data_IF_485501384222
#
_entry.id   IF_485501384222
#
_cell.length_a   1.000
_cell.length_b   1.000
_cell.length_c   1.000
_cell.angle_alpha   90.00
_cell.angle_beta   90.00
_cell.angle_gamma   90.00
#
_symmetry.space_group_name_H-M   'P 1'
#
loop_
_entity.id
_entity.type
_entity.pdbx_description
1 polymer ?
#
# COMPACT_ATOMS: atom_id res chain seq x y z
N UNK A 1 48.47 -21.58 -31.67
CA UNK A 1 49.35 -20.84 -30.91
C UNK A 1 49.01 -19.38 -31.11
N UNK A 2 49.26 -18.48 -30.54
CA UNK A 2 48.57 -17.28 -30.17
C UNK A 2 49.29 -15.84 -31.33
N UNK A 3 48.57 -15.12 -31.85
CA UNK A 3 49.63 -13.82 -32.55
C UNK A 3 48.84 -12.46 -31.24
N UNK A 4 50.09 -11.95 -30.60
CA UNK A 4 50.35 -10.95 -30.22
C UNK A 4 49.58 -9.64 -30.37
N UNK A 5 48.97 -8.88 -29.78
CA UNK A 5 48.28 -7.72 -30.31
C UNK A 5 48.92 -6.60 -28.83
N UNK A 6 50.08 -5.80 -30.11
CA UNK A 6 51.06 -4.48 -29.14
C UNK A 6 49.75 -3.39 -28.83
N UNK A 7 50.54 -2.84 -27.33
CA UNK A 7 49.77 -1.62 -27.23
C UNK A 7 49.93 -0.25 -28.08
N UNK A 8 48.73 0.30 -28.60
CA UNK A 8 49.23 1.66 -28.87
C UNK A 8 48.69 3.03 -28.13
N UNK A 9 49.91 3.98 -27.73
CA UNK A 9 49.47 4.78 -27.23
C UNK A 9 49.17 6.14 -28.43
N UNK A 10 48.51 6.43 -28.12
CA UNK A 10 47.70 7.71 -28.45
C UNK A 10 47.69 9.62 -27.55
N UNK A 11 48.41 10.26 -28.09
CA UNK A 11 48.48 11.54 -27.29
C UNK A 11 47.70 12.45 -27.68
N UNK A 12 46.99 12.94 -26.54
CA UNK A 12 46.25 14.13 -26.44
C UNK A 12 46.95 15.28 -26.56
N UNK A 13 46.45 16.26 -27.77
CA UNK A 13 46.50 17.56 -28.19
C UNK A 13 45.33 18.03 -27.72
N UNK A 14 45.41 18.77 -26.69
CA UNK A 14 44.72 20.13 -26.79
C UNK A 14 45.46 21.08 -27.63
N UNK A 15 43.67 22.06 -28.20
CA UNK A 15 44.34 23.34 -28.58
C UNK A 15 43.41 24.08 -27.97
N UNK A 16 43.25 25.34 -27.12
CA UNK A 16 42.49 26.61 -26.57
C UNK A 16 42.56 27.53 -27.84
N UNK A 17 41.46 28.04 -27.54
CA UNK A 17 40.86 29.00 -28.22
C UNK A 17 40.24 30.35 -27.35
N UNK A 18 40.82 31.19 -27.45
CA UNK A 18 40.36 32.27 -26.58
C UNK A 18 39.01 33.14 -26.23
N UNK A 19 38.85 33.44 -25.68
CA UNK A 19 38.30 34.44 -25.10
C UNK A 19 37.73 35.51 -25.57
N UNK A 20 36.54 36.44 -25.18
CA UNK A 20 36.51 37.83 -25.92
C UNK A 20 35.11 38.06 -24.70
N UNK A 21 35.36 39.17 -24.26
CA UNK A 21 34.69 40.10 -22.60
C UNK A 21 33.15 40.70 -23.48
N UNK A 22 32.44 40.75 -22.72
CA UNK A 22 31.77 42.47 -22.55
C UNK A 22 30.77 41.82 -21.12
N UNK A 23 30.87 42.82 -20.57
CA UNK A 23 30.06 43.42 -19.48
C UNK A 23 29.98 45.59 -19.75
N UNK A 24 29.25 46.35 -19.76
CA UNK A 24 28.91 46.48 -18.43
C UNK A 24 27.27 46.65 -18.44
N UNK A 25 26.57 46.88 -17.13
CA UNK A 25 26.61 48.19 -16.45
C UNK A 25 25.36 47.83 -14.86
N UNK A 26 26.35 48.59 -13.99
CA UNK A 26 25.51 49.27 -12.70
C UNK A 26 24.24 49.96 -12.68
N UNK A 27 23.58 49.81 -11.91
CA UNK A 27 22.52 50.77 -11.45
C UNK A 27 21.87 50.38 -10.43
N UNK A 28 21.75 50.72 -8.84
CA UNK A 28 20.99 51.35 -7.98
C UNK A 28 20.44 50.04 -6.44
N UNK A 29 21.68 50.63 -5.87
CA UNK A 29 21.14 50.16 -4.15
C UNK A 29 19.82 51.08 -4.07
N UNK A 30 19.01 50.30 -3.93
CA UNK A 30 17.93 50.41 -2.93
C UNK A 30 17.97 49.26 -1.20
N UNK A 31 18.06 50.20 -0.14
CA UNK A 31 18.16 49.46 0.91
C UNK A 31 16.74 48.97 1.63
N UNK A 32 16.59 48.07 2.20
CA UNK A 32 15.69 47.23 2.71
C UNK A 32 14.96 47.99 3.94
N UNK A 33 13.70 48.16 3.53
CA UNK A 33 12.50 48.70 4.80
C UNK A 33 12.48 47.56 5.99
N UNK A 34 12.65 47.58 6.88
CA UNK A 34 12.63 46.18 8.03
C UNK A 34 10.78 46.02 7.70
N UNK A 35 11.00 44.89 7.94
CA UNK A 35 9.75 43.70 8.19
C UNK A 35 9.31 43.92 9.61
N UNK A 36 8.18 43.88 9.78
CA UNK A 36 7.39 44.07 11.14
C UNK A 36 7.09 43.03 12.13
N UNK A 37 7.23 42.88 13.13
CA UNK A 37 7.17 41.95 14.08
C UNK A 37 5.84 41.82 13.86
N UNK A 38 5.72 40.17 13.83
CA UNK A 38 4.61 39.51 14.19
C UNK A 38 4.63 38.63 15.66
N UNK A 39 3.56 39.49 15.46
CA UNK A 39 2.78 39.05 16.90
C UNK A 39 2.09 37.69 17.39
N UNK A 40 2.83 37.08 18.48
CA UNK A 40 2.95 36.17 19.71
C UNK A 40 1.67 35.99 20.08
N UNK A 41 0.81 34.91 19.39
CA UNK A 41 -0.20 34.50 19.70
C UNK A 41 0.21 33.37 21.00
N UNK A 42 -0.39 34.01 22.26
CA UNK A 42 -0.29 32.64 23.12
C UNK A 42 -1.45 32.13 23.08
N UNK A 43 -2.03 31.04 23.67
CA UNK A 43 -2.75 30.30 24.25
C UNK A 43 -3.30 30.44 26.13
N UNK A 44 -3.98 30.22 26.32
CA UNK A 44 -4.45 30.88 27.90
C UNK A 44 -3.68 29.63 28.80
N UNK A 45 -3.29 29.72 30.16
CA UNK A 45 -2.82 29.14 30.87
C UNK A 45 -3.95 28.89 31.75
N UNK A 46 -4.65 27.23 31.99
CA UNK A 46 -4.79 27.42 33.43
C UNK A 46 -4.42 26.20 34.85
N UNK A 47 -4.23 27.10 35.83
CA UNK A 47 -3.51 26.67 36.79
C UNK A 47 -4.16 25.82 37.89
N UNK A 48 -2.83 24.62 38.20
CA UNK A 48 -3.04 23.86 39.61
C UNK A 48 -3.98 22.62 39.67
N UNK A 49 -2.67 21.50 39.42
CA UNK A 49 -2.82 21.08 41.06
C UNK A 49 -1.36 20.35 40.89
N UNK A 50 -0.20 20.93 42.33
CA UNK A 50 1.04 20.10 42.27
C UNK A 50 0.38 19.66 43.74
N UNK A 51 1.56 18.81 43.67
CA UNK A 51 2.07 17.40 44.62
C UNK A 51 1.43 16.20 44.77
N UNK A 52 1.59 15.10 44.94
CA UNK A 52 3.15 14.54 45.91
C UNK A 52 4.04 13.76 45.21
N UNK A 53 5.24 13.76 45.10
CA UNK A 53 6.11 11.78 45.16
C UNK A 53 6.16 10.88 46.23
N UNK A 54 6.10 9.90 45.81
CA UNK A 54 6.52 9.07 47.12
C UNK A 54 7.04 7.57 45.68
N UNK A 55 8.22 7.22 46.79
CA UNK A 55 8.76 6.27 46.21
C UNK A 55 8.49 4.51 45.93
N UNK A 56 8.84 4.12 45.15
CA UNK A 56 8.68 2.55 44.47
C UNK A 56 9.48 2.18 45.64
N UNK A 57 8.49 0.91 46.90
CA UNK A 57 9.00 0.08 47.62
C UNK A 57 8.80 -1.30 46.73
N UNK A 58 10.14 -1.67 46.42
CA UNK A 58 10.54 -3.22 46.13
C UNK A 58 10.45 -4.47 46.84
N UNK A 59 9.30 -4.90 47.22
CA UNK A 59 9.06 -6.40 47.61
C UNK A 59 7.48 -7.09 47.86
N UNK A 60 7.00 -7.04 46.51
CA UNK A 60 6.41 -8.73 46.45
C UNK A 60 6.11 -9.31 45.73
N UNK A 61 6.79 -10.24 45.36
CA UNK A 61 6.56 -10.92 44.30
C UNK A 61 5.60 -12.58 44.74
N UNK A 62 4.61 -12.52 44.41
CA UNK A 62 3.76 -13.83 45.22
C UNK A 62 2.47 -13.26 43.88
N UNK A 63 2.83 -14.57 43.23
CA UNK A 63 1.10 -14.67 42.41
C UNK A 63 0.14 -15.04 43.37
N UNK A 64 -0.96 -14.48 43.32
CA UNK A 64 -2.32 -14.70 43.23
C UNK A 64 -3.85 -14.23 42.46
N UNK A 65 -3.89 -14.25 41.37
CA UNK A 65 -5.23 -13.66 40.89
C UNK A 65 -6.20 -13.58 41.69
N UNK A 66 -6.87 -12.38 41.90
CA UNK A 66 -7.91 -12.57 42.31
C UNK A 66 -9.50 -13.40 41.59
N UNK A 67 -10.38 -13.83 42.05
CA UNK A 67 -11.33 -14.45 41.47
C UNK A 67 -12.57 -13.76 41.40
N UNK A 68 -12.09 -12.60 41.07
CA UNK A 68 -13.60 -11.90 40.96
C UNK A 68 -13.91 -10.98 39.68
N UNK A 69 -14.00 -12.47 38.60
CA UNK A 69 -14.69 -12.76 37.37
C UNK A 69 -15.93 -13.21 36.91
N UNK A 70 -16.53 -13.59 38.46
CA UNK A 70 -17.51 -14.73 37.94
C UNK A 70 -19.04 -14.07 38.40
N UNK A 71 -19.09 -12.87 38.04
CA UNK A 71 -20.83 -12.11 38.11
C UNK A 71 -20.51 -11.47 37.42
N UNK A 72 -20.32 -11.22 35.48
CA UNK A 72 -20.50 -10.90 34.38
C UNK A 72 -21.84 -11.42 34.24
N UNK A 73 -23.36 -10.63 34.25
CA UNK A 73 -24.48 -11.15 33.86
C UNK A 73 -24.22 -11.35 32.38
N UNK A 74 -24.57 -12.70 32.13
CA UNK A 74 -24.50 -13.41 30.96
C UNK A 74 -25.56 -12.49 29.43
N UNK A 75 -24.69 -11.27 29.06
CA UNK A 75 -25.11 -10.95 28.04
C UNK A 75 -25.99 -11.95 27.19
N UNK A 76 -27.07 -12.08 26.78
CA UNK A 76 -27.87 -12.41 26.37
C UNK A 76 -27.49 -12.88 24.90
N UNK A 77 -26.99 -14.75 24.38
CA UNK A 77 -26.78 -14.82 22.97
C UNK A 77 -28.14 -14.99 21.46
N UNK A 78 -28.47 -13.54 22.05
CA UNK A 78 -30.15 -13.46 20.94
C UNK A 78 -29.81 -12.48 20.20
N UNK A 79 -29.76 -12.94 18.74
CA UNK A 79 -29.44 -11.68 17.82
C UNK A 79 -31.15 -11.20 17.85
N UNK A 80 -30.99 -9.95 18.40
CA UNK A 80 -31.93 -8.85 17.82
C UNK A 80 -32.58 -8.54 16.91
N UNK A 81 -33.63 -8.49 16.38
CA UNK A 81 -34.11 -7.59 15.37
C UNK A 81 -33.72 -6.35 15.13
N UNK A 82 -33.53 -6.00 14.04
CA UNK A 82 -33.74 -4.40 13.55
C UNK A 82 -35.15 -3.72 14.01
N UNK A 83 -34.90 -2.13 14.49
CA UNK A 83 -36.03 -1.82 14.96
C UNK A 83 -37.38 -1.64 14.24
N UNK A 84 -38.48 -1.96 14.24
CA UNK A 84 -39.12 -1.30 13.32
C UNK A 84 -39.07 0.19 13.15
N UNK A 85 -39.78 0.88 11.91
CA UNK A 85 -39.48 1.87 11.75
C UNK A 85 -39.85 2.62 10.39
N UNK A 86 -40.30 3.78 10.27
CA UNK A 86 -40.11 4.44 8.97
C UNK A 86 -39.16 5.07 7.92
N UNK A 87 -38.88 4.94 6.81
CA UNK A 87 -38.39 5.63 6.18
C UNK A 87 -37.92 6.03 4.91
N UNK A 88 -37.02 7.06 3.95
CA UNK A 88 -37.51 8.03 3.44
C UNK A 88 -37.70 7.30 2.33
N UNK A 89 -36.60 6.21 2.30
CA UNK A 89 -37.25 5.29 0.89
C UNK A 89 -36.58 4.06 1.33
N UNK A 90 -36.56 3.17 -0.15
CA UNK A 90 -36.30 1.58 -0.31
C UNK A 90 -34.71 1.35 0.31
N UNK A 91 -33.95 2.40 -0.38
CA UNK A 91 -32.51 2.28 -0.51
C UNK A 91 -31.80 2.29 1.52
N UNK A 92 -32.26 3.48 1.79
CA UNK A 92 -32.07 3.75 3.15
C UNK A 92 -32.67 3.43 3.91
N UNK A 93 -33.85 2.38 4.16
CA UNK A 93 -34.29 1.17 4.67
C UNK A 93 -33.19 0.04 4.82
N UNK A 94 -33.08 -0.49 3.90
CA UNK A 94 -32.45 -1.65 3.26
C UNK A 94 -31.01 -1.44 3.76
N UNK A 95 -30.27 -0.15 3.60
CA UNK A 95 -28.85 -0.28 4.88
C UNK A 95 -29.12 -0.24 5.79
N UNK A 96 -30.22 0.35 6.51
CA UNK A 96 -30.70 -0.02 7.78
C UNK A 96 -30.30 -1.21 8.47
N UNK A 97 -31.21 -2.12 7.46
CA UNK A 97 -31.30 -3.28 8.53
C UNK A 97 -30.04 -3.99 7.97
N UNK A 98 -29.37 -3.97 6.93
CA UNK A 98 -27.73 -4.23 6.65
C UNK A 98 -26.91 -4.03 7.72
N UNK A 99 -26.84 -2.68 8.04
CA UNK A 99 -25.69 -2.34 8.93
C UNK A 99 -26.05 -2.71 10.56
N UNK A 100 -27.65 -2.86 10.39
CA UNK A 100 -28.13 -3.80 11.98
C UNK A 100 -27.58 -4.70 11.87
N UNK A 101 -27.86 -5.93 10.78
CA UNK A 101 -27.76 -7.09 10.93
C UNK A 101 -26.21 -7.64 11.27
N UNK A 102 -25.40 -6.66 10.11
CA UNK A 102 -23.91 -6.91 10.38
C UNK A 102 -23.31 -6.00 12.12
N UNK A 103 -23.58 -5.41 12.81
CA UNK A 103 -23.52 -5.09 14.25
C UNK A 103 -24.34 -5.96 15.18
N UNK A 104 -25.05 -6.95 14.51
CA UNK A 104 -25.85 -7.83 15.72
C UNK A 104 -24.89 -9.65 14.95
N UNK A 105 -24.69 -9.26 14.65
CA UNK A 105 -23.42 -10.94 13.51
C UNK A 105 -24.42 -11.86 12.47
N UNK A 106 -25.48 -10.97 11.88
CA UNK A 106 -26.20 -11.70 11.10
C UNK A 106 -26.57 -11.30 9.73
N UNK A 107 -26.74 -11.65 8.64
CA UNK A 107 -27.37 -11.02 7.29
C UNK A 107 -28.54 -11.23 7.24
N UNK A 108 -29.04 -10.06 6.38
CA UNK A 108 -29.86 -10.24 5.93
C UNK A 108 -30.29 -9.97 4.38
N UNK A 109 -31.47 -11.02 3.81
CA UNK A 109 -31.33 -11.14 2.18
C UNK A 109 -32.60 -10.87 2.04
N UNK A 110 -32.77 -10.12 0.84
CA UNK A 110 -34.08 -10.17 -0.25
C UNK A 110 -35.16 -11.94 -0.19
N UNK A 111 -35.76 -11.76 0.19
CA UNK A 111 -36.21 -13.47 0.20
C UNK A 111 -37.42 -13.53 -1.22
N UNK A 112 -38.05 -12.52 -1.25
CA UNK A 112 -38.67 -11.43 -2.92
C UNK A 112 -38.95 -10.53 -2.24
N UNK A 113 -39.83 -9.95 -3.62
CA UNK A 113 -40.22 -8.34 -3.94
C UNK A 113 -41.24 -8.48 -4.42
N UNK A 114 -42.49 -7.66 -4.25
CA UNK A 114 -43.82 -7.28 -5.08
C UNK A 114 -43.59 -5.78 -5.62
N UNK A 115 -43.24 -5.25 -6.58
CA UNK A 115 -43.31 -3.90 -7.34
C UNK A 115 -44.66 -3.96 -8.18
N UNK A 116 -45.35 -2.63 -7.32
CA UNK A 116 -46.68 -2.42 -8.15
C UNK A 116 -46.23 -2.23 -9.99
N UNK A 117 -47.09 -2.86 -10.84
CA UNK A 117 -47.17 -2.90 -12.05
C UNK A 117 -48.34 -2.16 -12.56
N UNK A 118 -48.47 -2.10 -13.88
CA UNK A 118 -49.23 -1.22 -14.61
C UNK A 118 -50.52 -2.36 -14.74
N UNK A 119 -50.70 -3.79 -14.71
CA UNK A 119 -51.79 -4.32 -14.55
C UNK A 119 -51.78 -4.62 -13.43
N UNK A 120 -51.77 -3.71 -11.93
CA UNK A 120 -52.40 -4.09 -10.64
C UNK A 120 -52.18 -2.49 -9.97
N UNK A 121 -52.89 -1.89 -10.59
CA UNK A 121 -52.78 -0.29 -10.10
C UNK A 121 -53.46 -0.04 -8.00
N UNK A 122 -52.49 0.31 -7.70
CA UNK A 122 -53.18 0.25 -6.09
C UNK A 122 -52.38 -0.14 -5.32
N UNK A 123 -51.32 -0.91 -5.57
CA UNK A 123 -50.52 -1.85 -4.52
C UNK A 123 -49.68 -1.23 -3.95
N UNK A 124 -49.72 -1.33 -2.46
CA UNK A 124 -48.22 -0.94 -2.20
C UNK A 124 -46.53 -1.87 -2.29
N UNK A 125 -45.76 -1.41 -2.43
CA UNK A 125 -44.72 -1.98 -3.45
C UNK A 125 -43.99 -2.55 -1.52
N UNK A 126 -43.45 -4.02 -1.72
CA UNK A 126 -43.53 -4.84 -0.28
C UNK A 126 -42.28 -5.49 -0.54
N UNK A 127 -40.98 -5.77 0.06
CA UNK A 127 -39.96 -6.47 0.29
C UNK A 127 -40.21 -7.11 1.10
N UNK A 128 -40.21 -8.99 0.96
CA UNK A 128 -39.68 -10.09 2.09
C UNK A 128 -38.53 -9.80 1.95
N UNK A 129 -37.69 -9.84 3.40
CA UNK A 129 -36.62 -9.70 4.06
C UNK A 129 -36.60 -10.81 5.06
N UNK A 130 -35.64 -12.04 5.28
CA UNK A 130 -35.33 -12.85 5.81
C UNK A 130 -33.62 -13.11 5.99
N UNK A 131 -32.73 -13.84 7.25
CA UNK A 131 -31.84 -14.23 7.55
C UNK A 131 -31.46 -15.03 6.51
N UNK A 132 -30.08 -14.78 5.47
CA UNK A 132 -29.08 -15.70 5.26
C UNK A 132 -29.13 -17.13 4.99
N UNK A 133 -29.17 -17.33 6.30
CA UNK A 133 -29.69 -18.77 6.96
C UNK A 133 -30.82 -19.04 6.70
N UNK A 134 -32.09 -18.65 6.39
CA UNK A 134 -33.29 -18.69 6.02
C UNK A 134 -33.60 -19.65 5.20
N UNK A 135 -34.47 -20.74 4.93
CA UNK A 135 -35.00 -21.74 3.88
C UNK A 135 -33.99 -22.84 4.02
N UNK A 136 -34.30 -23.89 3.34
CA UNK A 136 -34.24 -25.20 3.02
C UNK A 136 -33.33 -25.36 1.84
N UNK A 137 -32.27 -26.37 1.97
CA UNK A 137 -31.31 -26.27 0.64
C UNK A 137 -32.55 -27.37 -0.51
N UNK A 138 -32.32 -27.05 -1.26
CA UNK A 138 -32.78 -27.57 -3.01
C UNK A 138 -31.72 -28.70 -3.61
N UNK A 139 -31.99 -29.81 -3.34
CA UNK A 139 -30.62 -30.09 -4.56
C UNK A 139 -31.56 -30.49 -5.97
N UNK A 140 -30.67 -29.73 -6.76
CA UNK A 140 -30.69 -29.42 -8.36
C UNK A 140 -30.75 -30.97 -8.57
N UNK A 141 -30.00 -31.60 -8.26
CA UNK A 141 -29.62 -33.00 -9.27
C UNK A 141 -29.81 -33.88 -8.99
N UNK A 142 -30.60 -34.34 -7.19
CA UNK A 142 -30.89 -35.83 -7.19
C UNK A 142 -29.63 -35.89 -5.86
N UNK A 143 -28.94 -35.35 -6.01
CA UNK A 143 -27.64 -35.67 -4.72
C UNK A 143 -27.57 -35.37 -3.49
N UNK A 144 -27.87 -36.24 -2.49
CA UNK A 144 -28.60 -36.55 -1.22
C UNK A 144 -27.14 -35.75 -1.11
N UNK A 145 -27.14 -35.36 1.18
CA UNK A 145 -25.88 -35.11 1.55
C UNK A 145 -25.06 -36.01 1.75
N UNK A 146 -25.41 -37.56 1.80
CA UNK A 146 -25.11 -38.27 1.92
C UNK A 146 -23.95 -38.94 1.02
N UNK A 147 -24.54 -39.01 -0.60
CA UNK A 147 -23.70 -39.11 -1.67
C UNK A 147 -23.12 -38.14 -2.29
N UNK A 148 -22.42 -37.46 -1.17
CA UNK A 148 -21.90 -35.77 -1.43
C UNK A 148 -19.89 -36.05 -1.35
N UNK A 149 -19.63 -36.26 -2.54
CA UNK A 149 -17.88 -35.98 -2.34
C UNK A 149 -17.40 -34.73 -1.68
N UNK A 150 -17.63 -33.81 -2.11
CA UNK A 150 -17.65 -32.40 -1.20
C UNK A 150 -18.56 -31.32 -0.56
N UNK A 151 -17.81 -30.92 0.38
CA UNK A 151 -18.71 -29.84 1.37
C UNK A 151 -18.93 -28.80 0.55
N UNK A 152 -20.14 -28.36 1.58
CA UNK A 152 -20.81 -26.51 0.41
C UNK A 152 -20.40 -25.81 0.92
N UNK A 153 -20.97 -24.78 0.51
CA UNK A 153 -20.84 -23.56 0.70
C UNK A 153 -22.08 -22.73 1.35
N UNK A 154 -23.26 -23.75 1.27
CA UNK A 154 -24.37 -23.16 1.75
C UNK A 154 -24.46 -23.28 3.59
N UNK A 155 -25.15 -22.27 4.04
CA UNK A 155 -25.27 -21.90 5.27
C UNK A 155 -26.32 -21.64 5.74
N UNK A 156 -27.77 -22.33 4.90
CA UNK A 156 -28.91 -22.45 5.06
C UNK A 156 -29.11 -23.84 6.11
N UNK A 157 -29.98 -22.87 7.04
CA UNK A 157 -30.61 -24.13 8.37
C UNK A 157 -31.60 -23.92 8.49
N UNK A 158 -32.67 -23.23 7.25
CA UNK A 158 -33.78 -23.19 7.90
C UNK A 158 -34.37 -22.23 9.39
N UNK A 159 -33.41 -20.83 9.18
CA UNK A 159 -33.81 -19.43 9.96
C UNK A 159 -34.96 -19.49 9.81
N UNK A 160 -35.92 -18.86 10.93
CA UNK A 160 -37.28 -18.37 10.94
C UNK A 160 -37.59 -17.19 10.87
N UNK A 161 -36.31 -16.37 11.14
CA UNK A 161 -36.22 -15.12 10.87
C UNK A 161 -36.92 -14.27 9.70
N UNK A 162 -37.35 -13.34 10.04
CA UNK A 162 -38.63 -12.68 8.87
C UNK A 162 -38.91 -11.39 9.19
N UNK A 163 -39.04 -10.43 8.06
CA UNK A 163 -39.53 -9.02 7.87
C UNK A 163 -39.95 -8.87 6.99
N UNK A 164 -41.07 -7.54 6.94
CA UNK A 164 -41.49 -7.25 5.61
C UNK A 164 -41.41 -5.05 5.68
N UNK A 165 -40.65 -4.95 4.39
CA UNK A 165 -40.52 -3.42 4.34
C UNK A 165 -41.54 -3.30 3.07
N UNK A 166 -42.37 -2.83 3.34
CA UNK A 166 -43.89 -1.90 2.85
C UNK A 166 -43.49 -0.73 2.49
N UNK A 167 -43.67 -0.22 1.21
CA UNK A 167 -43.50 1.16 1.22
C UNK A 167 -44.27 1.55 0.01
N UNK A 168 -44.85 3.40 0.24
CA UNK A 168 -45.50 3.77 -0.59
C UNK A 168 -44.38 5.06 -1.43
N UNK A 169 -44.16 5.67 -2.54
CA UNK A 169 -43.33 6.66 -2.79
C UNK A 169 -42.90 7.62 -1.38
N UNK A 170 -42.02 7.78 -0.96
CA UNK A 170 -41.58 8.80 -0.20
C UNK A 170 -41.73 7.78 1.75
N UNK A 171 -42.07 6.88 1.39
CA UNK A 171 -42.35 6.52 2.84
C UNK A 171 -42.24 4.92 2.97
N UNK A 172 -41.90 4.10 3.83
CA UNK A 172 -40.97 2.58 3.69
C UNK A 172 -41.16 2.20 5.35
N UNK A 173 -41.84 1.54 5.57
CA UNK A 173 -42.27 0.98 6.58
C UNK A 173 -41.66 -0.28 6.92
N UNK A 174 -40.77 -0.79 8.39
CA UNK A 174 -40.70 -1.76 8.62
C UNK A 174 -41.04 -2.42 9.17
N UNK A 175 -41.48 -3.68 9.12
CA UNK A 175 -42.22 -5.00 9.90
C UNK A 175 -41.36 -6.01 10.52
N UNK A 176 -41.59 -6.59 11.62
CA UNK A 176 -40.33 -7.39 11.53
C UNK A 176 -42.10 -8.65 12.09
N UNK A 177 -42.03 -9.59 11.26
CA UNK A 177 -42.63 -10.79 11.03
C UNK A 177 -42.37 -11.67 12.50
N UNK A 178 -41.14 -12.45 12.12
CA UNK A 178 -40.28 -13.24 13.28
C UNK A 178 -39.14 -12.30 13.85
N UNK A 179 -38.56 -12.64 14.66
CA UNK A 179 -37.99 -11.38 15.41
C UNK A 179 -36.29 -12.85 15.71
N UNK A 180 -37.32 -14.19 15.64
CA UNK A 180 -36.11 -15.51 16.34
C UNK A 180 -35.53 -15.83 15.42
N UNK A 181 -33.99 -15.84 15.83
CA UNK A 181 -33.26 -17.17 15.12
C UNK A 181 -32.93 -18.23 15.96
N UNK A 182 -32.43 -19.23 14.74
CA UNK A 182 -32.18 -20.46 15.60
C UNK A 182 -30.57 -21.10 15.41
N UNK A 183 -29.95 -19.75 15.44
CA UNK A 183 -28.52 -19.49 15.66
C UNK A 183 -27.99 -18.68 16.51
N UNK A 184 -26.58 -18.35 16.68
CA UNK A 184 -25.73 -17.44 17.42
C UNK A 184 -25.27 -16.91 15.97
N UNK A 185 -24.98 -15.24 16.80
CA UNK A 185 -24.25 -14.65 15.96
C UNK A 185 -22.88 -15.10 14.82
N UNK A 186 -22.87 -14.62 13.60
CA UNK A 186 -21.78 -15.33 12.38
C UNK A 186 -20.46 -14.57 13.27
N UNK A 187 -19.60 -15.43 13.58
CA UNK A 187 -18.06 -15.52 13.61
C UNK A 187 -17.55 -15.72 12.96
N UNK A 188 -18.02 -16.08 11.64
CA UNK A 188 -17.01 -16.91 10.68
C UNK A 188 -16.56 -15.14 9.49
N UNK A 189 -15.34 -14.85 9.52
CA UNK A 189 -15.23 -13.92 7.99
C UNK A 189 -16.01 -13.91 6.98
N UNK A 190 -16.30 -12.79 6.28
CA UNK A 190 -17.04 -12.67 5.64
C UNK A 190 -16.09 -13.47 4.01
N UNK A 191 -16.77 -14.38 3.48
CA UNK A 191 -16.46 -15.05 1.86
C UNK A 191 -16.03 -14.31 0.81
N UNK A 192 -14.78 -14.26 0.55
CA UNK A 192 -14.59 -12.99 -0.58
C UNK A 192 -15.55 -13.03 -1.78
N UNK A 193 -16.03 -12.01 -2.23
CA UNK A 193 -17.01 -12.14 -3.41
C UNK A 193 -16.84 -13.09 -4.46
N UNK A 194 -16.89 -13.50 -5.34
CA UNK A 194 -16.64 -14.21 -6.24
C UNK A 194 -15.68 -13.54 -7.42
N UNK A 195 -14.53 -14.05 -7.11
CA UNK A 195 -13.36 -13.28 -7.36
C UNK A 195 -13.40 -13.67 -9.42
N UNK A 196 -13.62 -13.17 -10.43
CA UNK A 196 -13.42 -13.02 -11.81
C UNK A 196 -11.85 -13.60 -11.91
N UNK A 197 -11.72 -14.65 -12.17
CA UNK A 197 -10.51 -15.57 -12.48
C UNK A 197 -9.45 -14.72 -13.23
N UNK A 198 -8.45 -13.89 -12.10
CA UNK A 198 -7.22 -13.18 -12.75
C UNK A 198 -6.59 -13.97 -13.77
N UNK A 199 -6.12 -13.51 -15.05
CA UNK A 199 -5.86 -14.19 -15.90
C UNK A 199 -4.65 -14.79 -15.73
N UNK A 200 -4.06 -15.71 -16.72
CA UNK A 200 -2.32 -16.24 -16.81
C UNK A 200 -1.99 -15.04 -17.00
N UNK A 201 -0.85 -14.75 -15.99
CA UNK A 201 0.00 -13.31 -16.78
C UNK A 201 -0.18 -12.09 -16.24
N UNK A 202 -1.43 -12.30 -15.09
CA UNK A 202 -1.97 -11.35 -14.47
C UNK A 202 -2.18 -11.56 -13.19
N UNK A 203 -2.06 -10.56 -11.66
CA UNK A 203 -1.55 -10.55 -10.43
C UNK A 203 -3.18 -9.82 -10.38
N UNK A 204 -3.75 -10.37 -9.21
CA UNK A 204 -5.25 -9.61 -8.69
C UNK A 204 -4.32 -8.20 -7.98
N UNK A 205 -5.10 -7.17 -8.06
CA UNK A 205 -4.71 -5.61 -8.07
C UNK A 205 -5.62 -5.07 -8.48
N UNK A 206 -5.41 -3.23 -7.74
CA UNK A 206 -7.06 -2.63 -7.82
C UNK A 206 -6.25 -1.53 -8.93
N UNK A 207 -7.11 -0.58 -9.74
CA UNK A 207 -8.80 -1.09 -10.15
C UNK A 207 -9.03 -2.07 -11.21
N UNK A 208 -7.39 -2.59 -11.67
CA UNK A 208 -7.39 -3.75 -12.62
C UNK A 208 -6.54 -5.11 -12.39
N UNK A 209 -6.69 -6.29 -12.74
CA UNK A 209 -6.17 -7.25 -12.63
C UNK A 209 -4.41 -6.58 -12.95
N UNK A 210 -3.00 -6.61 -13.11
CA UNK A 210 -2.41 -6.43 -13.24
C UNK A 210 -1.23 -7.53 -13.82
N UNK A 211 -0.46 -6.95 -14.48
CA UNK A 211 -0.61 -6.18 -16.16
C UNK A 211 -1.90 -6.38 -16.57
N UNK A 212 -1.62 -4.84 -17.41
CA UNK A 212 -2.86 -4.58 -18.26
C UNK A 212 -2.54 -5.61 -19.36
N UNK A 213 -2.04 -6.20 -20.11
CA UNK A 213 -1.90 -7.19 -21.32
C UNK A 213 -1.50 -8.53 -20.74
N UNK A 214 -1.47 -8.98 -19.24
CA UNK A 214 -1.17 -10.27 -18.71
C UNK A 214 0.30 -10.61 -19.41
N UNK A 215 1.17 -9.81 -19.29
CA UNK A 215 2.63 -10.35 -19.24
C UNK A 215 3.41 -9.89 -18.02
N UNK A 216 3.08 -10.59 -16.86
CA UNK A 216 3.42 -10.62 -15.86
C UNK A 216 4.80 -11.79 -16.30
N UNK A 217 6.40 -11.40 -16.37
CA UNK A 217 7.49 -12.64 -16.57
C UNK A 217 8.25 -12.17 -16.17
N UNK A 218 9.99 -12.71 -15.79
CA UNK A 218 10.87 -12.06 -15.59
C UNK A 218 11.29 -11.58 -17.07
N UNK A 219 11.19 -11.58 -17.97
CA UNK A 219 11.49 -10.89 -19.25
C UNK A 219 10.95 -9.37 -19.40
N UNK A 220 9.93 -9.33 -18.90
CA UNK A 220 9.04 -7.78 -19.03
C UNK A 220 8.89 -7.33 -17.94
N UNK A 221 9.15 -7.72 -16.62
CA UNK A 221 8.76 -7.38 -15.17
C UNK A 221 10.07 -6.85 -14.28
N UNK A 222 10.23 -5.77 -14.04
CA UNK A 222 11.06 -5.63 -12.94
C UNK A 222 10.68 -5.24 -11.34
N UNK A 223 11.25 -5.38 -10.29
CA UNK A 223 11.56 -4.74 -9.18
C UNK A 223 11.91 -4.08 -9.15
N UNK A 224 11.60 -2.85 -8.39
CA UNK A 224 11.58 -1.74 -8.20
C UNK A 224 12.17 -1.17 -6.32
N UNK A 225 13.03 -1.41 -5.67
CA UNK A 225 13.66 -1.15 -4.76
C UNK A 225 14.05 0.55 -4.12
N UNK A 226 12.99 1.55 -4.36
CA UNK A 226 13.85 2.57 -4.04
C UNK A 226 14.08 3.16 -2.33
N UNK A 227 15.18 3.85 -2.74
CA UNK A 227 15.64 4.46 -1.03
C UNK A 227 16.04 4.21 0.13
N UNK A 228 15.92 2.79 0.09
CA UNK A 228 15.86 1.52 1.60
C UNK A 228 17.73 1.77 1.92
N UNK A 229 17.98 3.53 2.19
CA UNK A 229 19.06 3.70 2.35
C UNK A 229 19.27 3.51 3.98
N UNK A 230 20.60 4.07 4.44
CA UNK A 230 20.52 4.50 6.15
C UNK A 230 20.15 5.75 6.15
N UNK A 231 20.45 6.35 5.68
CA UNK A 231 19.84 8.04 5.81
C UNK A 231 18.13 8.33 5.72
N UNK A 232 17.61 7.21 5.34
CA UNK A 232 16.14 7.32 5.17
C UNK A 232 15.92 6.26 6.47
N UNK A 233 16.07 4.98 6.64
CA UNK A 233 16.32 4.25 7.64
C UNK A 233 16.27 3.92 9.24
N UNK A 234 17.62 4.54 9.09
CA UNK A 234 18.46 4.31 10.32
C UNK A 234 18.55 5.47 11.43
N UNK A 235 18.97 5.40 12.53
CA UNK A 235 19.11 6.17 13.50
C UNK A 235 20.39 6.50 12.98
N UNK A 236 20.53 7.90 13.31
CA UNK A 236 21.72 8.84 12.85
C UNK A 236 21.71 9.32 11.34
N UNK A 237 20.61 8.80 10.73
CA UNK A 237 20.33 9.19 9.27
C UNK A 237 19.52 9.84 8.90
N UNK A 238 20.00 10.83 7.67
CA UNK A 238 18.85 12.52 7.47
C UNK A 238 17.93 12.35 7.48
N UNK A 239 16.88 11.51 7.93
CA UNK A 239 15.33 11.61 8.18
C UNK A 239 15.24 12.01 9.72
N UNK A 240 16.41 11.27 10.38
CA UNK A 240 15.77 11.65 11.91
C UNK A 240 16.31 13.24 11.91
N UNK A 241 17.54 13.56 11.50
CA UNK A 241 18.03 14.84 11.66
C UNK A 241 16.98 15.72 10.63
N UNK A 242 15.73 15.73 9.63
CA UNK A 242 14.82 16.52 9.41
C UNK A 242 13.54 16.58 10.27
N UNK A 243 13.63 15.70 11.63
CA UNK A 243 13.06 15.12 12.64
C UNK A 243 11.52 14.48 12.18
N UNK A 244 11.79 13.22 11.51
CA UNK A 244 10.90 12.43 11.20
C UNK A 244 11.47 11.14 11.88
N UNK A 245 9.85 10.45 12.39
CA UNK A 245 10.53 9.34 12.96
C UNK A 245 10.64 7.82 11.57
N UNK A 246 11.82 6.91 11.85
CA UNK A 246 12.12 5.89 11.12
C UNK A 246 11.76 4.51 11.34
N UNK A 247 10.69 4.60 11.99
CA UNK A 247 10.42 3.28 13.14
C UNK A 247 9.63 2.43 11.76
N UNK A 248 8.60 2.99 11.77
CA UNK A 248 7.89 2.88 10.41
C UNK A 248 8.76 2.19 9.02
N UNK A 249 10.25 2.28 8.86
CA UNK A 249 10.88 2.18 8.02
C UNK A 249 11.90 0.96 7.92
N UNK A 250 12.29 0.96 9.42
CA UNK A 250 12.75 -0.59 10.05
C UNK A 250 11.44 -1.97 9.98
N UNK A 251 10.45 -1.90 10.15
CA UNK A 251 9.14 -2.27 9.81
C UNK A 251 8.71 -2.70 8.21
N UNK A 252 9.48 -2.12 7.70
CA UNK A 252 8.91 -2.42 6.28
C UNK A 252 9.84 -3.44 5.66
N UNK A 253 11.32 -3.74 6.54
CA UNK A 253 12.60 -4.04 6.05
C UNK A 253 12.48 -5.49 5.84
N UNK A 254 11.66 -6.12 6.36
CA UNK A 254 11.45 -7.95 6.35
C UNK A 254 10.76 -8.56 5.63
N UNK A 255 9.70 -7.55 5.53
CA UNK A 255 8.73 -7.45 4.38
C UNK A 255 9.26 -7.15 2.89
N UNK A 256 10.00 -6.19 2.85
CA UNK A 256 10.84 -5.72 1.50
C UNK A 256 12.40 -6.99 1.25
N UNK A 257 12.95 -7.55 2.30
CA UNK A 257 13.54 -8.96 1.98
C UNK A 257 12.85 -9.89 1.72
N UNK A 258 11.95 -10.68 2.17
CA UNK A 258 11.29 -11.97 1.63
C UNK A 258 10.58 -11.36 0.26
N UNK A 259 9.91 -10.59 -0.26
CA UNK A 259 9.62 -10.16 -1.44
C UNK A 259 10.99 -10.16 -2.45
N UNK A 260 11.71 -9.14 -2.11
CA UNK A 260 13.59 -9.33 -3.09
C UNK A 260 14.13 -10.79 -2.70
N UNK A 261 13.93 -11.57 -1.71
CA UNK A 261 14.62 -13.32 -1.87
C UNK A 261 13.49 -13.81 -3.04
N UNK A 262 12.03 -13.83 -3.33
CA UNK A 262 11.30 -14.17 -4.24
C UNK A 262 11.69 -13.76 -5.65
N UNK A 263 11.50 -12.92 -5.77
CA UNK A 263 12.33 -12.02 -7.24
C UNK A 263 13.50 -12.61 -7.93
N UNK A 264 14.25 -12.94 -6.81
CA UNK A 264 15.93 -12.77 -7.24
C UNK A 264 15.87 -14.83 -7.45
N UNK A 265 15.00 -15.88 -6.66
CA UNK A 265 14.64 -16.63 -7.47
C UNK A 265 14.01 -17.04 -8.08
N UNK A 266 13.21 -16.66 -8.66
CA UNK A 266 12.34 -16.72 -9.92
C UNK A 266 12.81 -15.82 -11.27
N UNK A 267 14.40 -15.60 -10.94
CA UNK A 267 14.98 -14.95 -11.71
C UNK A 267 14.32 -13.62 -12.19
N UNK A 268 13.61 -12.98 -11.59
CA UNK A 268 13.17 -11.70 -11.68
C UNK A 268 14.33 -10.08 -11.97
N UNK A 269 14.69 -9.24 -12.94
CA UNK A 269 15.29 -8.21 -13.02
C UNK A 269 14.65 -7.65 -11.80
N UNK A 270 16.23 -6.82 -10.88
CA UNK A 270 15.95 -5.94 -9.42
C UNK A 270 16.68 -4.94 -9.84
N UNK A 271 15.70 -3.82 -9.51
CA UNK A 271 17.08 -2.69 -9.92
C UNK A 271 16.30 -1.86 -8.05
N UNK A 272 17.75 -1.00 -7.91
CA UNK A 272 17.93 -0.35 -6.85
C UNK A 272 17.88 1.06 -6.61
N UNK A 273 17.64 1.87 -6.34
CA UNK A 273 17.80 3.27 -6.28
C UNK A 273 18.34 4.08 -5.06
N UNK A 274 19.08 5.23 -5.18
CA UNK A 274 20.02 5.76 -3.98
C UNK A 274 19.75 7.30 -4.01
N UNK A 275 18.99 7.92 -3.18
CA UNK A 275 19.18 9.33 -3.70
C UNK A 275 20.20 9.77 -3.04
N UNK A 276 20.93 10.55 -3.85
CA UNK A 276 21.90 11.31 -3.52
C UNK A 276 22.86 12.73 -4.14
N UNK A 277 23.87 13.30 -3.76
CA UNK A 277 24.48 14.17 -4.64
C UNK A 277 25.98 14.04 -4.50
N UNK A 278 26.67 14.05 -5.64
CA UNK A 278 27.96 14.12 -5.90
C UNK A 278 28.84 15.06 -4.70
N UNK A 279 29.98 14.52 -4.21
CA UNK A 279 30.99 15.19 -2.61
C UNK A 279 31.11 16.23 -3.10
N UNK A 280 31.11 16.86 -4.17
CA UNK A 280 31.62 17.86 -4.78
C UNK A 280 29.86 19.25 -4.54
N UNK A 281 29.18 18.23 -4.34
CA UNK A 281 27.62 19.49 -4.17
C UNK A 281 27.21 19.90 -5.36
N UNK A 282 27.92 19.45 -6.79
CA UNK A 282 27.64 19.89 -7.82
C UNK A 282 25.93 19.55 -8.60
N UNK A 283 25.94 18.77 -7.96
CA UNK A 283 24.32 17.90 -8.55
C UNK A 283 23.39 18.26 -7.36
N UNK A 284 23.49 19.09 -6.01
CA UNK A 284 22.77 19.94 -5.49
C UNK A 284 22.17 20.99 -5.70
N UNK A 285 20.88 21.38 -5.92
CA UNK A 285 20.10 22.50 -6.42
C UNK A 285 20.30 24.06 -5.29
N UNK A 286 20.55 25.06 -6.09
CA UNK A 286 20.09 26.01 -4.46
C UNK A 286 18.91 25.86 -4.07
N UNK A 287 18.19 25.47 -4.57
CA UNK A 287 16.24 25.68 -3.44
C UNK A 287 17.03 24.03 -2.78
N UNK A 288 17.09 23.23 -3.30
CA UNK A 288 17.38 22.00 -2.23
C UNK A 288 18.33 21.91 -1.37
N UNK A 289 19.47 22.84 -1.64
CA UNK A 289 20.11 22.93 -0.23
C UNK A 289 19.44 23.96 0.68
N UNK A 290 19.14 24.83 0.09
CA UNK A 290 18.10 25.40 1.11
C UNK A 290 17.26 25.08 2.04
N UNK A 291 16.29 24.41 1.26
CA UNK A 291 14.73 23.55 1.98
C UNK A 291 15.53 22.62 2.62
N UNK A 292 16.65 22.04 2.73
CA UNK A 292 17.11 21.06 3.54
C UNK A 292 17.39 20.92 4.55
N UNK A 293 17.68 22.35 4.85
CA UNK A 293 18.35 23.14 6.19
C UNK A 293 17.19 23.54 6.81
N UNK A 294 15.44 23.63 6.51
CA UNK A 294 14.42 23.95 6.89
C UNK A 294 13.64 23.11 7.65
N UNK A 295 14.59 22.79 8.77
CA UNK A 295 14.35 21.53 9.64
C UNK A 295 14.87 22.32 11.15
N UNK A 296 14.50 21.50 12.52
CA UNK A 296 14.83 21.78 13.78
C UNK A 296 15.99 22.08 14.33
N UNK A 297 17.41 21.06 13.45
CA UNK A 297 18.42 20.92 13.54
C UNK A 297 18.68 21.91 12.95
N UNK A 298 18.59 22.48 11.58
CA UNK A 298 19.42 23.36 10.76
C UNK A 298 20.24 23.02 10.06
N UNK A 299 20.62 21.50 10.08
CA UNK A 299 21.27 20.60 9.35
C UNK A 299 20.77 19.82 7.97
N UNK A 300 21.53 20.04 6.62
CA UNK A 300 20.84 19.58 5.59
C UNK A 300 21.69 18.74 5.00
N UNK A 301 21.78 18.98 3.67
CA UNK A 301 22.61 18.14 2.78
C UNK A 301 23.77 18.16 2.43
N UNK A 302 24.79 17.56 2.61
CA UNK A 302 26.08 17.78 2.57
C UNK A 302 26.52 17.87 4.27
N UNK A 303 25.92 18.14 5.24
CA UNK A 303 26.17 18.95 6.62
C UNK A 303 26.51 17.10 7.01
N UNK A 304 27.68 17.09 7.88
CA UNK A 304 27.94 16.15 8.42
C UNK A 304 27.25 15.53 9.96
N UNK A 305 26.98 14.25 9.53
CA UNK A 305 26.10 13.40 10.54
C UNK A 305 26.95 12.12 10.90
N UNK A 306 26.14 11.60 12.17
CA UNK A 306 26.57 10.20 12.49
C UNK A 306 26.60 9.25 11.62
N UNK A 307 26.44 9.23 10.83
CA UNK A 307 26.35 8.16 8.98
C UNK A 307 27.09 9.09 8.04
N UNK A 308 28.66 9.89 8.41
CA UNK A 308 28.95 10.77 7.33
C UNK A 308 28.14 11.89 7.14
N UNK A 309 28.22 12.59 5.22
CA UNK A 309 27.73 13.57 5.51
C UNK A 309 26.30 13.15 4.16
N UNK A 310 25.14 13.79 4.90
CA UNK A 310 24.00 13.72 4.47
C UNK A 310 23.62 13.57 2.78
N UNK A 311 23.38 12.22 2.74
CA UNK A 311 22.70 12.05 1.33
C UNK A 311 24.39 12.90 0.28
N UNK A 312 25.27 12.33 0.47
CA UNK A 312 26.67 12.50 -0.15
C UNK A 312 26.62 10.95 -0.58
N UNK A 313 26.81 10.60 -1.81
CA UNK A 313 27.62 10.04 -2.74
C UNK A 313 29.06 8.81 -1.94
N UNK A 314 28.52 7.71 -2.16
CA UNK A 314 30.05 7.03 -1.25
C UNK A 314 30.32 7.05 0.48
N UNK A 315 29.12 8.38 1.27
CA UNK A 315 28.94 8.10 2.34
C UNK A 315 28.45 6.68 2.95
N UNK A 316 28.82 6.37 4.47
CA UNK A 316 28.03 5.26 5.08
C UNK A 316 26.75 5.52 4.88
N UNK A 317 26.02 6.62 5.18
CA UNK A 317 25.02 6.86 5.36
C UNK A 317 24.34 7.08 4.35
N UNK A 318 24.74 7.17 2.90
CA UNK A 318 23.79 7.05 1.87
C UNK A 318 23.53 5.96 0.91
N UNK A 319 24.93 4.93 1.80
CA UNK A 319 24.28 3.53 1.07
C UNK A 319 23.02 2.89 1.79
N UNK A 320 22.68 1.50 0.74
CA UNK A 320 21.47 0.66 0.82
C UNK A 320 21.61 -0.01 2.21
N UNK A 321 20.75 -0.14 2.69
CA UNK A 321 21.10 -0.94 4.43
C UNK A 321 21.32 -2.61 3.99
N UNK A 322 22.50 -3.03 4.79
CA UNK A 322 22.76 -4.76 4.51
C UNK A 322 21.54 -5.58 4.53
N UNK A 323 20.25 -5.70 4.67
CA UNK A 323 19.61 -6.53 4.79
C UNK A 323 18.68 -6.77 3.27
N UNK A 324 19.31 -5.26 2.56
CA UNK A 324 18.24 -5.24 1.29
C UNK A 324 19.53 -4.98 0.38
N UNK A 325 20.96 -5.19 0.33
CA UNK A 325 21.52 -4.78 -0.06
C UNK A 325 21.89 -5.46 -1.58
N UNK A 326 22.06 -4.69 -2.80
CA UNK A 326 22.64 -5.32 -4.20
C UNK A 326 23.07 -6.45 -4.13
N UNK A 327 22.67 -7.66 -5.29
CA UNK A 327 23.63 -8.08 -5.69
C UNK A 327 24.54 -8.29 -7.04
N UNK A 328 25.54 -8.88 -7.98
CA UNK A 328 26.00 -8.74 -8.74
C UNK A 328 24.93 -9.25 -9.91
N UNK A 329 24.82 -7.99 -10.56
CA UNK A 329 23.98 -8.34 -11.87
C UNK A 329 22.47 -7.36 -11.55
N UNK A 330 22.28 -6.70 -9.96
CA UNK A 330 21.13 -6.04 -9.66
C UNK A 330 21.75 -4.21 -10.05
N UNK A 331 21.25 -3.37 -10.91
CA UNK A 331 21.44 -1.87 -11.30
C UNK A 331 21.45 -1.47 -9.82
N UNK A 332 22.13 -0.11 -9.50
CA UNK A 332 21.86 0.51 -8.78
C UNK A 332 22.07 1.92 -8.87
N UNK A 333 20.57 2.95 -9.19
CA UNK A 333 20.79 4.13 -9.50
C UNK A 333 21.04 5.59 -8.80
N UNK A 334 21.68 6.15 -8.97
CA UNK A 334 22.47 7.14 -8.04
C UNK A 334 21.85 8.61 -9.08
N UNK A 335 20.16 8.87 -8.01
CA UNK A 335 19.67 9.84 -8.37
C UNK A 335 19.79 11.12 -7.99
N UNK A 336 20.41 12.28 -8.53
CA UNK A 336 19.57 13.84 -7.72
C UNK A 336 18.95 13.78 -6.77
N UNK A 337 17.91 13.48 -7.65
CA UNK A 337 16.13 14.12 -7.58
C UNK A 337 14.84 13.11 -7.27
N UNK A 338 14.24 13.28 -6.79
CA UNK A 338 12.98 12.49 -6.29
C UNK A 338 12.89 11.24 -7.21
N UNK A 339 12.66 11.62 -8.21
CA UNK A 339 12.12 10.31 -9.12
C UNK A 339 13.40 9.91 -10.12
N UNK A 340 13.36 8.48 -9.90
CA UNK A 340 14.55 7.65 -11.07
C UNK A 340 14.92 7.85 -12.26
N UNK A 341 14.14 8.46 -12.94
CA UNK A 341 14.48 8.61 -14.25
C UNK A 341 14.88 10.13 -14.76
N UNK A 342 14.82 11.06 -13.78
CA UNK A 342 15.30 12.31 -13.69
C UNK A 342 17.18 12.39 -13.49
N UNK A 343 17.30 12.68 -14.92
CA UNK A 343 19.27 12.51 -14.47
C UNK A 343 19.58 11.32 -14.37
N UNK A 344 19.41 10.07 -14.87
CA UNK A 344 19.76 8.69 -14.81
C UNK A 344 19.44 8.24 -15.66
N UNK A 345 20.43 7.03 -15.79
CA UNK A 345 20.56 6.15 -16.84
C UNK A 345 19.52 4.82 -16.56
N UNK A 346 18.50 5.46 -15.45
CA UNK A 346 17.38 3.90 -15.51
C UNK A 346 16.35 3.57 -16.57
N UNK A 347 15.96 4.57 -17.32
CA UNK A 347 14.91 3.90 -18.49
C UNK A 347 15.89 3.22 -19.52
N UNK A 348 17.47 3.72 -20.01
CA UNK A 348 18.10 3.07 -21.14
C UNK A 348 18.38 1.99 -20.24
N UNK A 349 18.58 1.68 -19.07
CA UNK A 349 18.28 0.05 -18.34
C UNK A 349 17.55 -0.74 -18.98
N UNK A 350 16.06 0.00 -18.30
CA UNK A 350 15.01 -0.91 -18.47
C UNK A 350 14.59 -1.19 -19.86
N UNK A 351 15.05 -0.40 -20.96
CA UNK A 351 14.21 -0.08 -22.21
C UNK A 351 15.43 -1.04 -22.88
N UNK A 352 17.06 -1.17 -22.81
CA UNK A 352 17.71 -2.56 -22.85
C UNK A 352 17.47 -4.09 -22.69
N UNK A 353 16.93 -4.10 -20.88
CA UNK A 353 16.21 -5.33 -20.95
C UNK A 353 14.87 -5.84 -21.26
N UNK A 354 14.22 -5.18 -22.23
CA UNK A 354 13.04 -4.99 -22.55
C UNK A 354 11.48 -5.03 -21.58
N UNK A 355 12.10 -4.37 -20.32
CA UNK A 355 11.19 -3.95 -19.37
C UNK A 355 10.11 -3.27 -19.73
N UNK A 356 8.49 -3.66 -19.26
CA UNK A 356 7.36 -2.72 -19.63
C UNK A 356 6.69 -3.02 -18.09
N UNK A 357 6.97 -3.60 -17.09
CA UNK A 357 6.47 -3.53 -15.91
C UNK A 357 7.20 -2.97 -15.17
N UNK A 358 6.79 -2.57 -14.11
CA UNK A 358 7.30 -2.31 -12.60
C UNK A 358 6.80 -2.21 -11.70
N UNK A 359 7.26 -3.10 -10.71
CA UNK A 359 6.68 -3.63 -9.26
C UNK A 359 7.61 -2.35 -8.37
N UNK A 360 6.64 -1.17 -7.67
CA UNK A 360 7.84 0.09 -7.00
C UNK A 360 7.48 -0.63 -5.67
N UNK A 361 8.48 -0.59 -4.72
CA UNK A 361 8.46 -0.65 -3.61
C UNK A 361 10.15 0.47 -2.78
N UNK A 362 9.30 0.72 -1.36
CA UNK A 362 10.52 1.32 -0.74
C UNK A 362 10.25 2.53 0.01
N UNK A 363 10.84 3.82 -0.02
CA UNK A 363 10.56 4.82 0.67
C UNK A 363 10.71 6.11 -0.21
N UNK A 364 10.09 7.14 -0.11
CA UNK A 364 8.56 7.40 0.11
C UNK A 364 7.85 7.14 -0.84
N UNK A 365 6.42 6.46 0.07
CA UNK A 365 5.38 6.39 -0.87
C UNK A 365 5.24 8.08 -1.30
N UNK A 366 4.86 9.15 -1.04
CA UNK A 366 4.53 10.19 -1.68
C UNK A 366 5.38 10.44 -1.94
N UNK A 367 6.41 10.51 -1.61
CA UNK A 367 7.96 11.56 -2.70
C UNK A 367 8.32 10.40 -4.12
N UNK A 368 9.91 10.09 -3.55
CA UNK A 368 10.30 9.20 -4.36
C UNK A 368 9.73 7.73 -5.16
N UNK A 369 8.64 7.41 -4.37
CA UNK A 369 7.99 6.25 -5.06
C UNK A 369 7.22 6.60 -5.75
N UNK A 370 6.15 7.87 -5.36
CA UNK A 370 5.06 8.24 -6.41
C UNK A 370 5.57 9.03 -7.32
N UNK A 371 6.64 9.94 -6.95
CA UNK A 371 7.58 10.64 -8.52
C UNK A 371 7.95 9.65 -9.21
N UNK A 372 8.81 8.58 -9.19
CA UNK A 372 9.10 7.84 -9.65
C UNK A 372 8.02 6.70 -10.58
N UNK A 373 6.99 6.35 -10.32
CA UNK A 373 5.88 5.71 -11.03
C UNK A 373 5.08 6.97 -11.70
N UNK A 374 4.66 8.14 -11.20
CA UNK A 374 4.18 8.80 -12.57
C UNK A 374 5.22 9.37 -13.21
N UNK A 375 6.60 9.62 -13.15
CA UNK A 375 7.47 9.52 -14.59
C UNK A 375 7.54 8.13 -15.32
N UNK A 376 7.59 6.59 -14.67
CA UNK A 376 7.03 5.51 -15.31
C UNK A 376 6.03 5.59 -16.20
N UNK A 377 5.41 5.47 -15.84
CA UNK A 377 3.51 6.08 -16.58
C UNK A 377 3.75 6.81 -17.25
N UNK A 378 4.19 7.94 -17.64
CA UNK A 378 4.34 8.79 -18.56
C UNK A 378 5.10 8.20 -19.47
N UNK A 379 6.04 7.33 -19.61
CA UNK A 379 6.52 6.72 -20.16
C UNK A 379 6.43 5.59 -21.00
N UNK A 380 5.02 5.03 -20.57
CA UNK A 380 4.39 3.67 -20.84
C UNK A 380 4.80 2.51 -20.48
N UNK A 381 5.60 2.67 -18.86
CA UNK A 381 5.74 1.74 -18.14
C UNK A 381 3.79 1.21 -17.60
N UNK A 382 3.54 0.23 -17.31
CA UNK A 382 2.80 -0.43 -16.66
C UNK A 382 3.12 -0.79 -15.20
N UNK A 383 2.38 0.02 -14.61
CA UNK A 383 3.07 0.31 -13.20
C UNK A 383 2.39 -0.59 -11.62
N UNK A 384 3.07 -1.04 -10.67
CA UNK A 384 2.34 -1.69 -9.49
C UNK A 384 2.59 -0.99 -8.49
N UNK A 385 1.98 -0.22 -7.73
CA UNK A 385 2.52 -0.04 -6.31
C UNK A 385 2.32 -0.89 -5.19
N UNK A 386 3.35 -1.75 -4.22
CA UNK A 386 2.45 -2.47 -3.20
C UNK A 386 2.91 -1.56 -1.78
N UNK A 387 1.05 -1.08 -1.95
CA UNK A 387 0.86 -0.56 -0.40
C UNK A 387 1.71 -0.51 0.72
N UNK A 388 1.50 -2.38 1.06
CA UNK A 388 1.99 -2.52 2.07
C UNK A 388 3.80 -2.80 2.14
N UNK A 389 4.31 -2.65 0.92
CA UNK A 389 5.86 -2.61 0.69
C UNK A 389 6.36 -1.23 0.38
N UNK A 390 5.53 -0.09 0.63
CA UNK A 390 6.03 1.12 0.64
C UNK A 390 5.46 2.41 2.22
N UNK A 391 6.11 2.95 2.45
CA UNK A 391 5.34 4.15 2.98
C UNK A 391 6.10 5.37 3.45
N UNK A 392 4.82 6.41 4.10
CA UNK A 392 5.00 7.75 4.32
C UNK A 392 5.61 8.32 5.90
N UNK A 393 5.72 8.99 5.98
CA UNK A 393 6.02 9.76 7.49
C UNK A 393 4.74 9.76 8.16
N UNK A 394 4.06 10.56 6.80
CA UNK A 394 2.30 10.89 7.16
C UNK A 394 1.39 9.49 6.83
N UNK A 395 0.96 9.03 7.19
CA UNK A 395 -0.45 7.77 6.91
C UNK A 395 -1.29 8.49 5.82
N UNK A 396 -1.94 9.97 6.21
CA UNK A 396 -2.49 10.08 5.63
C UNK A 396 -2.15 10.42 4.03
N UNK A 397 -1.23 10.65 3.54
CA UNK A 397 -0.13 11.36 2.50
C UNK A 397 0.13 10.04 2.09
N UNK A 398 0.00 9.04 2.73
CA UNK A 398 0.57 7.16 2.19
C UNK A 398 -0.87 6.62 1.60
N UNK A 399 -1.96 7.20 1.67
CA UNK A 399 -3.35 6.24 1.59
C UNK A 399 -3.85 7.57 0.56
N UNK A 400 -3.31 8.64 0.59
CA UNK A 400 -3.43 9.84 -0.75
C UNK A 400 -3.02 9.24 -2.11
N UNK A 401 -1.57 8.82 -1.69
CA UNK A 401 -0.81 8.59 -2.88
C UNK A 401 -1.45 6.83 -3.79
N UNK A 402 -1.94 6.57 -3.21
CA UNK A 402 -2.61 4.67 -3.13
C UNK A 402 -3.96 5.66 -3.88
N UNK A 403 -4.58 6.39 -3.47
CA UNK A 403 -6.26 6.24 -3.85
C UNK A 403 -5.62 7.16 -5.66
N UNK A 404 -5.02 7.83 -5.60
CA UNK A 404 -4.59 8.86 -6.30
C UNK A 404 -4.14 8.00 -7.89
N UNK A 405 -3.19 7.35 -7.28
CA UNK A 405 -3.54 5.88 -8.96
C UNK A 405 -4.75 4.93 -9.12
N UNK A 406 -5.35 5.09 -8.23
CA UNK A 406 -6.62 4.23 -8.67
C UNK A 406 -7.07 4.69 -9.00
N UNK A 407 -7.47 6.08 -9.46
CA UNK A 407 -8.17 7.56 -10.34
C UNK A 407 -8.56 7.43 -11.37
N UNK A 408 -9.40 6.99 -11.84
CA UNK A 408 -10.07 7.58 -13.94
C UNK A 408 -9.40 5.76 -14.38
N UNK A 409 -9.86 4.90 -13.46
CA UNK A 409 -9.14 3.76 -14.04
C UNK A 409 -7.65 2.89 -13.97
N UNK A 410 -7.19 3.49 -13.15
CA UNK A 410 -5.82 3.74 -12.85
C UNK A 410 -4.78 3.99 -13.47
N UNK A 411 -4.96 5.42 -13.45
CA UNK A 411 -4.03 6.75 -14.27
C UNK A 411 -3.11 6.80 -14.06
N UNK A 412 -2.14 6.50 -12.81
CA UNK A 412 -0.72 5.75 -12.98
C UNK A 412 -0.16 4.48 -12.88
N UNK A 413 -1.45 3.29 -12.54
CA UNK A 413 -1.54 2.32 -13.14
C UNK A 413 -1.90 1.29 -11.74
N UNK A 414 -1.76 0.50 -10.81
CA UNK A 414 -2.37 -0.25 -9.92
C UNK A 414 -1.82 -0.16 -8.47
N UNK A 415 -2.36 -0.93 -7.55
CA UNK A 415 -1.98 -1.22 -6.33
C UNK A 415 -2.29 -2.17 -5.99
N UNK A 416 -1.01 -2.55 -5.19
CA UNK A 416 -1.71 -4.48 -4.50
C UNK A 416 -0.88 -4.86 -3.65
N UNK A 417 -1.37 -5.81 -2.77
CA UNK A 417 -0.02 -6.35 -1.93
C UNK A 417 0.73 -7.24 -2.29
N UNK A 418 2.26 -7.58 -1.54
CA UNK A 418 2.82 -7.57 -0.99
C UNK A 418 2.78 -9.28 -1.39
N UNK A 419 2.30 -10.15 -0.36
CA UNK A 419 2.21 -11.29 -0.52
C UNK A 419 1.50 -12.22 -1.85
N UNK A 420 0.43 -11.10 -2.37
CA UNK A 420 -0.03 -11.45 -3.53
C UNK A 420 1.13 -11.74 -4.66
N UNK A 421 2.11 -10.53 -5.05
CA UNK A 421 3.31 -10.92 -5.50
C UNK A 421 4.29 -11.90 -5.27
N UNK A 422 4.46 -12.30 -3.77
CA UNK A 422 5.26 -13.06 -3.59
C UNK A 422 4.96 -14.50 -4.10
N UNK A 423 3.35 -14.33 -4.16
CA UNK A 423 2.87 -15.84 -4.53
C UNK A 423 2.72 -16.17 -6.17
N UNK A 424 2.68 -14.94 -6.71
CA UNK A 424 2.45 -14.65 -8.31
C UNK A 424 3.81 -15.56 -9.11
N UNK A 425 4.74 -14.52 -8.14
CA UNK A 425 6.20 -15.24 -8.33
C UNK A 425 7.03 -16.77 -8.34
N UNK A 426 6.19 -17.13 -7.22
CA UNK A 426 6.52 -18.48 -6.61
C UNK A 426 6.09 -19.58 -7.70
N UNK A 427 4.93 -18.63 -7.79
CA UNK A 427 4.18 -19.82 -8.80
C UNK A 427 4.73 -19.36 -10.17
N UNK A 428 5.14 -18.43 -10.77
CA UNK A 428 5.92 -18.90 -11.88
C UNK A 428 7.38 -19.77 -12.25
N UNK A 429 7.83 -19.37 -10.93
CA UNK A 429 9.11 -20.35 -10.89
C UNK A 429 8.54 -21.78 -10.75
N UNK A 430 7.66 -22.16 -9.96
CA UNK A 430 7.24 -23.95 -9.94
C UNK A 430 6.85 -23.94 -11.21
N UNK A 431 5.88 -23.12 -11.98
CA UNK A 431 6.08 -23.62 -13.36
C UNK A 431 6.81 -24.16 -14.48
N UNK A 432 7.69 -22.94 -14.15
CA UNK A 432 8.54 -22.99 -15.21
C UNK A 432 9.78 -24.41 -14.65
N UNK A 433 10.50 -24.43 -13.72
CA UNK A 433 10.58 -25.85 -13.06
C UNK A 433 9.80 -26.94 -13.60
N UNK A 434 8.36 -27.10 -13.45
CA UNK A 434 7.61 -28.14 -13.65
C UNK A 434 7.82 -28.36 -15.39
N UNK A 435 7.60 -27.15 -16.08
CA UNK A 435 7.90 -27.97 -17.87
C UNK A 435 9.37 -27.70 -18.62
N UNK A 436 10.35 -27.73 -17.36
CA UNK A 436 11.87 -27.90 -17.93
C UNK A 436 12.41 -28.91 -17.01
N UNK A 437 11.59 -29.15 -16.15
CA UNK A 437 12.15 -31.08 -15.91
C UNK A 437 12.31 -31.74 -16.98
N UNK A 438 11.33 -32.05 -18.02
CA UNK A 438 11.29 -33.16 -18.90
C UNK A 438 12.69 -32.98 -19.67
N UNK A 439 12.87 -31.87 -20.05
CA UNK A 439 13.85 -31.71 -20.89
C UNK A 439 15.47 -31.93 -20.22
N UNK A 440 15.22 -31.21 -18.78
CA UNK A 440 16.92 -31.55 -18.28
C UNK A 440 16.84 -33.42 -17.68
N UNK A 441 15.83 -33.85 -17.51
CA UNK A 441 15.96 -35.50 -17.51
C UNK A 441 16.26 -36.34 -18.70
N UNK A 442 16.18 -35.55 -19.97
CA UNK A 442 16.20 -35.93 -21.36
C UNK A 442 17.84 -35.83 -22.04
N UNK A 443 18.43 -35.25 -21.16
CA UNK A 443 19.91 -34.80 -21.43
C UNK A 443 20.97 -35.54 -19.89
N UNK A 444 20.69 -36.08 -18.88
CA UNK A 444 21.30 -37.07 -18.02
C UNK A 444 20.92 -38.39 -18.93
#
# INVERSE_FOLDING_TARGET
MPIYVERGKVTCTLRAAYCRDSSPSASDHQTPTKPAEPALWKPPVDPGMAGSSAMADTTDLSLDAPSDLQDIPDISMDLLPPPEGTYPDRATLLASVQAHGKAHGYNVVVKSSSTPTEKKPGRTAKVWLRCDRGGQYRPRNGLTEETRKRKRTSRLMDCPFMMVAAGNPGIWTLTVLNPTHNHGPVTEKPRPAPQTRVKKGQVSSVPYDWPHDATFTPFTTALVLIDMQRDFCSPGGYMEFQGYDVSGAQILVPKLQRLLHAFRNAGFPVYHTREGHRSDLSTLSTRESFRSRNNPSGLGIGADGPLGRFLIRGEPGHDIIPELYPILGEPVIDKPGRGAFSHTDFELLLRNKGIRNLILTGLMTDVAVSTTMREASDRGFDCLLLEDGTMAHDPGSHVAVCESIKKEGGVFGATGKLDDIVRAVENFRTTTVKRLAPQMTAVA
#
